data_IF_623224547845
#
_entry.id   IF_623224547845
#
_cell.length_a   1.000
_cell.length_b   1.000
_cell.length_c   1.000
_cell.angle_alpha   90.00
_cell.angle_beta   90.00
_cell.angle_gamma   90.00
#
_symmetry.space_group_name_H-M   'P 1'
#
loop_
_entity.id
_entity.type
_entity.pdbx_description
1 polymer ?
#
# COMPACT_ATOMS: atom_id res chain seq x y z
N UNK A 1 -9.76 -20.25 8.01
CA UNK A 1 -10.66 -20.45 6.74
C UNK A 1 -10.53 -18.98 6.07
N UNK A 2 -9.83 -18.72 5.56
CA UNK A 2 -9.52 -17.39 4.57
C UNK A 2 -10.49 -16.96 3.59
N UNK A 3 -10.94 -15.77 4.15
CA UNK A 3 -12.10 -15.59 3.47
C UNK A 3 -11.70 -15.10 1.63
N UNK A 4 -12.35 -15.54 0.78
CA UNK A 4 -12.14 -15.49 -0.40
C UNK A 4 -12.20 -13.40 -0.75
N UNK A 5 -12.43 -12.63 0.18
CA UNK A 5 -12.11 -11.39 -0.01
C UNK A 5 -10.95 -11.07 0.75
N UNK A 6 -10.59 -12.10 1.64
CA UNK A 6 -8.91 -11.83 1.94
C UNK A 6 -7.94 -12.25 0.93
N UNK A 7 -7.97 -12.83 0.42
CA UNK A 7 -7.45 -13.71 -0.61
C UNK A 7 -7.13 -12.41 -1.87
N UNK A 8 -8.15 -11.88 -2.25
CA UNK A 8 -8.43 -10.70 -3.30
C UNK A 8 -7.51 -9.69 -2.57
N UNK A 9 -7.99 -8.85 -1.66
CA UNK A 9 -7.32 -8.19 -1.17
C UNK A 9 -5.42 -8.05 -0.62
N UNK A 10 -5.34 -9.40 -0.31
CA UNK A 10 -3.91 -9.64 -0.43
C UNK A 10 -2.99 -9.66 -1.71
N UNK A 11 -3.93 -10.42 -2.77
CA UNK A 11 -3.34 -10.58 -4.64
C UNK A 11 -3.06 -9.25 -4.45
N UNK A 12 -3.80 -8.09 -4.46
CA UNK A 12 -4.47 -6.64 -4.60
C UNK A 12 -2.95 -5.76 -4.07
N UNK A 13 -2.91 -6.33 -2.76
CA UNK A 13 -1.51 -5.23 -2.49
C UNK A 13 -0.33 -6.22 -2.50
N UNK A 14 -0.33 -7.79 -2.96
CA UNK A 14 1.51 -8.24 -3.45
C UNK A 14 1.43 -7.42 -4.63
N UNK A 15 0.39 -7.04 -5.79
CA UNK A 15 0.74 -5.90 -7.10
C UNK A 15 1.06 -5.01 -6.57
N UNK A 16 0.85 -3.99 -5.81
CA UNK A 16 0.76 -2.74 -5.29
C UNK A 16 2.31 -2.70 -4.81
N UNK A 17 2.91 -3.48 -3.96
CA UNK A 17 3.95 -3.56 -2.84
C UNK A 17 5.09 -4.15 -4.82
N UNK A 18 4.69 -5.06 -5.73
CA UNK A 18 5.55 -5.27 -6.49
C UNK A 18 5.71 -4.06 -7.77
N UNK A 19 4.61 -3.13 -8.01
CA UNK A 19 4.62 -2.28 -8.69
C UNK A 19 5.84 -0.89 -7.89
N UNK A 20 5.32 -0.78 -6.83
CA UNK A 20 6.45 0.40 -6.13
C UNK A 20 7.56 0.22 -6.33
N UNK A 21 8.28 -1.13 -5.70
CA UNK A 21 9.52 -1.43 -5.80
C UNK A 21 10.37 -1.12 -7.07
N UNK A 22 9.20 -1.63 -8.51
CA UNK A 22 9.36 -1.89 -9.76
C UNK A 22 9.37 0.02 -10.47
N UNK A 23 9.30 0.62 -9.74
CA UNK A 23 8.25 1.97 -10.20
C UNK A 23 9.71 3.19 -10.40
N UNK A 24 9.87 3.71 -11.32
CA UNK A 24 10.59 4.94 -11.20
C UNK A 24 10.21 6.10 -10.33
N UNK A 25 10.73 7.51 -9.97
CA UNK A 25 10.57 8.39 -9.25
C UNK A 25 9.08 9.05 -9.48
N UNK A 26 9.15 9.62 -10.63
CA UNK A 26 7.71 10.12 -10.52
C UNK A 26 6.23 8.93 -10.83
N UNK A 27 6.35 8.00 -11.06
CA UNK A 27 5.30 6.70 -10.88
C UNK A 27 5.38 6.32 -9.57
N UNK A 28 6.37 6.22 -8.38
CA UNK A 28 6.05 6.10 -7.04
C UNK A 28 5.01 7.72 -6.17
N UNK A 29 5.39 8.59 -7.16
CA UNK A 29 4.70 9.83 -6.35
C UNK A 29 3.35 9.57 -6.71
N UNK A 30 3.19 9.41 -8.02
CA UNK A 30 1.65 8.66 -8.39
C UNK A 30 1.25 8.01 -7.71
N UNK A 31 1.89 7.05 -7.32
CA UNK A 31 1.08 5.67 -6.10
C UNK A 31 0.83 6.25 -4.89
N UNK A 32 1.54 7.10 -4.31
CA UNK A 32 1.87 7.88 -3.06
C UNK A 32 0.75 8.53 -3.00
N UNK A 33 0.59 9.36 -4.34
CA UNK A 33 -0.85 10.89 -3.99
C UNK A 33 -2.06 9.65 -4.08
N UNK A 34 -2.53 8.72 -5.48
CA UNK A 34 -3.46 7.55 -5.54
C UNK A 34 -3.71 7.00 -4.01
N UNK A 35 -2.61 6.43 -3.25
CA UNK A 35 -3.12 5.98 -1.78
C UNK A 35 -3.16 7.03 -0.83
N UNK A 36 -3.25 7.92 -1.34
CA UNK A 36 -3.42 9.06 0.17
C UNK A 36 -4.89 9.63 -0.62
N UNK A 37 -5.25 9.73 -1.87
CA UNK A 37 -6.59 9.96 -1.89
C UNK A 37 -7.48 9.23 -1.53
N UNK A 38 -7.13 8.11 -1.95
CA UNK A 38 -7.88 6.57 -1.53
C UNK A 38 -8.04 6.29 -0.14
N UNK A 39 -7.19 6.71 0.93
CA UNK A 39 -7.30 6.17 2.56
C UNK A 39 -6.92 7.87 3.62
N UNK A 40 -7.41 8.87 2.86
CA UNK A 40 -7.14 9.97 3.79
C UNK A 40 -8.28 9.86 5.00
N UNK A 41 -8.69 9.23 5.11
CA UNK A 41 -10.33 9.31 6.10
C UNK A 41 -9.82 8.33 7.18
N UNK A 42 -9.02 7.27 6.47
CA UNK A 42 -9.03 6.32 7.53
C UNK A 42 -8.23 5.94 8.82
N UNK A 43 -8.61 5.31 9.83
CA UNK A 43 -7.52 4.96 10.72
C UNK A 43 -6.81 4.40 10.58
N UNK A 44 -5.76 4.32 11.28
CA UNK A 44 -4.59 3.09 11.48
C UNK A 44 -4.64 1.64 11.27
N UNK A 45 -5.88 1.58 12.12
CA UNK A 45 -6.37 0.02 12.19
C UNK A 45 -7.65 -0.18 11.31
N UNK A 46 -8.45 0.69 10.78
CA UNK A 46 -9.18 0.52 9.24
C UNK A 46 -7.97 0.06 8.00
N UNK A 47 -7.19 1.13 7.97
CA UNK A 47 -6.31 0.65 6.76
C UNK A 47 -5.52 -0.51 7.10
N UNK A 48 -5.13 -1.04 8.26
CA UNK A 48 -4.90 -2.41 7.78
C UNK A 48 -5.73 -3.69 7.73
N UNK A 49 -7.14 -3.48 8.25
CA UNK A 49 -7.83 -4.39 7.57
C UNK A 49 -8.48 -3.81 6.50
N UNK A 50 -8.86 -3.12 6.07
CA UNK A 50 -8.76 -3.00 4.25
C UNK A 50 -7.66 -3.19 3.29
N UNK A 51 -6.19 -3.51 3.55
CA UNK A 51 -5.21 -3.68 2.91
C UNK A 51 -4.43 -5.37 3.83
N UNK A 52 -5.70 -6.13 4.29
CA UNK A 52 -5.36 -7.23 4.34
C UNK A 52 -4.00 -7.25 5.23
N UNK A 53 -3.74 -6.42 6.09
CA UNK A 53 -2.57 -6.62 7.31
C UNK A 53 -1.62 -6.44 7.03
N UNK A 54 -1.24 -5.41 5.57
CA UNK A 54 -0.05 -5.38 4.71
C UNK A 54 -0.20 -3.74 4.49
N UNK A 55 -0.91 -2.94 5.42
CA UNK A 55 -0.56 -1.45 5.38
C UNK A 55 0.80 -1.17 5.90
N UNK A 56 0.76 -1.35 6.71
CA UNK A 56 2.34 -0.73 7.54
C UNK A 56 2.98 -1.45 6.95
N UNK A 57 3.60 -2.05 6.15
CA UNK A 57 4.56 -2.99 5.26
C UNK A 57 4.80 -2.06 3.68
N UNK A 58 3.74 -1.76 3.37
CA UNK A 58 3.87 -0.17 2.12
C UNK A 58 4.47 0.93 2.89
N UNK A 59 3.57 1.59 4.40
CA UNK A 59 4.15 2.67 4.75
C UNK A 59 5.27 2.70 5.24
N UNK A 60 6.04 1.53 5.45
CA UNK A 60 7.41 1.22 5.72
C UNK A 60 8.09 1.51 4.55
N UNK A 61 7.62 0.75 3.32
CA UNK A 61 8.34 0.94 2.01
C UNK A 61 8.46 2.69 1.68
N UNK A 62 7.39 3.14 1.66
CA UNK A 62 7.00 4.79 1.37
C UNK A 62 8.14 5.62 2.68
N UNK A 63 8.16 5.21 4.11
CA UNK A 63 9.12 6.26 4.64
C UNK A 63 10.55 5.86 4.15
N UNK A 64 10.89 4.50 3.84
CA UNK A 64 12.35 4.47 3.26
C UNK A 64 13.01 5.13 1.93
N UNK A 65 11.72 5.09 0.96
CA UNK A 65 12.44 6.01 -0.01
C UNK A 65 12.12 7.61 -0.12
N UNK A 66 11.27 8.19 0.76
CA UNK A 66 11.57 9.79 1.28
C UNK A 66 12.96 9.50 1.71
N UNK A 67 13.07 9.24 2.61
CA UNK A 67 14.34 9.14 3.53
C UNK A 67 15.65 9.04 2.45
N UNK A 68 15.53 8.40 2.03
CA UNK A 68 16.09 8.22 0.66
C UNK A 68 16.52 8.30 -0.72
N UNK A 69 15.65 9.66 -0.74
CA UNK A 69 15.13 10.69 -2.21
C UNK A 69 15.42 11.98 -1.53
#
# INVERSE_FOLDING_TARGET
MTSAKQDSATYNMTCLLREWDRSPKEKRRQLLQDFIDQHWNRSGPELELELAQMASLFLARICVWVKLT
#
